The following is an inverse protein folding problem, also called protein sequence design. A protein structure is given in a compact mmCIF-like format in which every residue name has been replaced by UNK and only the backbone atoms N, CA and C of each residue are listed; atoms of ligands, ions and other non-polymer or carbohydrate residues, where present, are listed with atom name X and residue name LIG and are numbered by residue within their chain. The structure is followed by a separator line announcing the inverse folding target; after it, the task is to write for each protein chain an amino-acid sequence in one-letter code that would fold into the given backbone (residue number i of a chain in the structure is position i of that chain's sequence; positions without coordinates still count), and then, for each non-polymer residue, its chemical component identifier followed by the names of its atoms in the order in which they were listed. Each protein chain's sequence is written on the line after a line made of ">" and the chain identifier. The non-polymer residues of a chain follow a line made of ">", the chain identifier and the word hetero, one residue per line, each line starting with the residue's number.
data_IF_845294760061
#
_entry.id   IF_845294760061
#
_cell.length_a   1.000
_cell.length_b   1.000
_cell.length_c   1.000
_cell.angle_alpha   90.00
_cell.angle_beta   90.00
_cell.angle_gamma   90.00
#
_symmetry.space_group_name_H-M   'P 1'
#
loop_
_entity.id
_entity.type
_entity.pdbx_description
1 polymer ?
#
# COMPACT_ATOMS: atom_id res chain seq x y z
N UNK A 1 0.33 -3.55 19.50
CA UNK A 1 -1.05 -3.08 19.16
C UNK A 1 -2.26 -4.13 19.73
N UNK A 2 -3.46 -3.19 20.39
CA UNK A 2 -4.84 -3.81 20.40
C UNK A 2 -5.30 -3.77 19.16
N UNK A 3 -5.29 -5.60 18.62
CA UNK A 3 -6.44 -5.78 17.61
C UNK A 3 -7.71 -5.07 17.79
N UNK A 4 -8.55 -5.01 18.97
CA UNK A 4 -10.25 -4.31 19.09
C UNK A 4 -10.36 -2.97 18.65
N UNK A 5 -9.28 -2.22 18.91
CA UNK A 5 -8.71 -1.05 18.55
C UNK A 5 -8.29 -0.75 17.09
N UNK A 6 -7.75 -1.39 16.78
CA UNK A 6 -7.56 -1.15 14.83
C UNK A 6 -8.67 -1.19 14.26
N UNK A 7 -9.21 -2.50 14.56
CA UNK A 7 -11.09 -2.64 13.69
C UNK A 7 -11.91 -1.51 13.91
N UNK A 8 -11.82 -0.52 15.26
CA UNK A 8 -12.62 0.64 15.02
C UNK A 8 -12.19 1.40 14.46
N UNK A 9 -10.96 1.12 13.81
CA UNK A 9 -10.32 2.83 12.78
C UNK A 9 -10.93 2.83 11.26
N UNK A 10 -12.23 1.52 11.48
CA UNK A 10 -12.53 1.69 10.13
C UNK A 10 -11.74 1.38 8.77
N UNK A 11 -11.87 0.55 7.87
CA UNK A 11 -11.04 0.62 6.81
C UNK A 11 -11.17 1.93 6.12
N UNK A 12 -9.58 1.91 5.30
CA UNK A 12 -9.86 2.91 4.15
C UNK A 12 -10.15 2.08 3.06
N UNK A 13 -10.65 2.83 2.30
CA UNK A 13 -11.66 2.03 1.09
C UNK A 13 -11.19 3.16 0.05
N UNK A 14 -10.74 2.50 -1.36
CA UNK A 14 -9.92 3.76 -2.80
C UNK A 14 -11.54 4.42 -2.51
N UNK A 15 -10.90 5.75 -3.30
CA UNK A 15 -11.40 6.53 -3.45
C UNK A 15 -11.79 6.71 -5.10
N UNK A 16 -12.73 7.16 -5.89
CA UNK A 16 -13.71 7.31 -7.12
C UNK A 16 -12.20 7.64 -7.78
N UNK A 17 -11.36 8.72 -7.17
CA UNK A 17 -10.06 9.06 -8.33
C UNK A 17 -9.33 7.75 -8.58
N UNK A 18 -8.97 6.83 -7.60
CA UNK A 18 -8.15 6.06 -7.73
C UNK A 18 -9.01 4.89 -8.33
N UNK A 19 -10.19 4.70 -8.43
CA UNK A 19 -11.03 3.67 -9.55
C UNK A 19 -10.64 3.90 -11.29
N UNK A 20 -11.32 5.74 -10.72
CA UNK A 20 -11.05 6.47 -12.23
C UNK A 20 -9.50 6.23 -12.91
N UNK A 21 -8.47 6.47 -12.32
CA UNK A 21 -7.29 6.50 -12.57
C UNK A 21 -6.59 4.66 -13.17
N UNK A 22 -7.51 3.90 -12.22
CA UNK A 22 -7.23 2.59 -12.27
C UNK A 22 -7.39 2.22 -13.90
N UNK A 23 -8.83 2.49 -14.30
CA UNK A 23 -9.63 2.54 -15.72
C UNK A 23 -8.87 3.15 -16.46
N UNK A 24 -8.54 4.36 -16.28
CA UNK A 24 -7.45 5.39 -17.49
C UNK A 24 -6.23 4.93 -17.68
N UNK A 25 -5.64 3.76 -17.13
CA UNK A 25 -4.24 3.13 -17.30
C UNK A 25 -4.03 1.86 -18.19
N UNK A 26 -3.94 2.85 -19.31
CA UNK A 26 -3.74 1.90 -21.13
C UNK A 26 -2.81 1.23 -20.74
N UNK A 27 -2.20 -0.50 -20.78
CA UNK A 27 -1.58 -0.98 -20.71
C UNK A 27 -0.13 -0.38 -21.87
N UNK A 28 1.11 -0.56 -21.96
CA UNK A 28 2.09 -0.09 -23.26
C UNK A 28 2.91 -1.63 -23.09
N UNK A 29 3.11 -2.05 -24.21
CA UNK A 29 3.41 -3.25 -24.62
C UNK A 29 4.71 -3.04 -24.57
N UNK A 30 5.84 -3.81 -23.40
CA UNK A 30 7.37 -3.80 -23.08
C UNK A 30 7.73 -5.50 -23.34
N UNK A 31 8.97 -4.96 -23.95
CA UNK A 31 9.76 -6.32 -24.09
C UNK A 31 10.60 -6.42 -22.77
N UNK A 32 9.87 -7.79 -22.28
CA UNK A 32 10.66 -8.41 -21.10
C UNK A 32 11.21 -9.84 -21.75
N UNK A 33 12.72 -9.30 -21.47
CA UNK A 33 14.05 -9.94 -21.63
C UNK A 33 13.90 -10.15 -23.37
N UNK A 34 14.31 -11.66 -24.31
CA UNK A 34 14.29 -11.58 -25.18
C UNK A 34 13.86 -11.64 -26.03
N UNK A 35 12.69 -12.24 -25.71
CA UNK A 35 11.39 -12.61 -27.20
C UNK A 35 10.44 -12.61 -26.35
N UNK A 36 9.85 -11.78 -24.93
CA UNK A 36 8.65 -11.56 -24.52
C UNK A 36 8.25 -10.28 -24.71
N UNK A 37 7.12 -9.89 -25.19
CA UNK A 37 6.49 -8.86 -24.96
C UNK A 37 5.22 -8.91 -24.43
N UNK A 38 4.90 -8.24 -23.09
CA UNK A 38 3.88 -7.89 -22.28
C UNK A 38 3.08 -6.61 -22.08
N UNK A 39 1.96 -6.46 -22.14
CA UNK A 39 0.85 -5.48 -21.68
C UNK A 39 1.40 -4.87 -20.34
N UNK A 40 1.75 -4.18 -19.99
CA UNK A 40 2.55 -3.47 -18.61
C UNK A 40 1.61 -2.13 -18.31
N UNK A 41 1.30 -2.08 -17.10
CA UNK A 41 0.05 -1.08 -17.01
C UNK A 41 1.31 0.06 -16.01
N UNK A 42 1.28 1.20 -16.06
CA UNK A 42 1.99 2.01 -15.02
C UNK A 42 2.05 1.91 -13.59
N UNK A 43 0.84 1.68 -13.18
CA UNK A 43 0.89 1.55 -12.02
C UNK A 43 0.02 0.19 -11.72
N UNK A 44 0.84 -0.52 -10.30
CA UNK A 44 0.29 -1.93 -10.40
C UNK A 44 0.06 -1.99 -8.77
N UNK A 45 -0.20 -0.86 -7.98
CA UNK A 45 0.04 -0.77 -6.72
C UNK A 45 -0.72 0.85 -6.57
N UNK A 46 -1.76 0.97 -5.66
CA UNK A 46 -2.24 2.66 -5.02
C UNK A 46 -2.05 1.98 -3.50
N UNK A 47 -1.45 2.97 -2.92
CA UNK A 47 -1.22 3.75 -1.67
C UNK A 47 -2.12 4.89 -1.42
N UNK A 48 -2.68 4.63 0.18
CA UNK A 48 -4.04 5.50 0.52
C UNK A 48 -3.06 6.17 1.65
N UNK A 49 -2.97 6.90 2.94
CA UNK A 49 -2.61 7.05 4.10
C UNK A 49 -4.18 8.26 4.70
N UNK A 50 -4.00 8.00 6.47
CA UNK A 50 -4.58 8.70 7.30
C UNK A 50 -3.78 8.14 8.59
N UNK A 51 -4.17 9.94 9.76
CA UNK A 51 -3.78 9.32 10.82
C UNK A 51 -4.92 9.37 11.50
N UNK A 52 -5.26 8.28 12.30
CA UNK A 52 -6.17 8.18 13.09
C UNK A 52 -5.60 7.91 14.77
N UNK A 53 -6.27 8.54 15.55
CA UNK A 53 -5.79 8.72 17.08
C UNK A 53 -4.51 8.29 16.84
N UNK A 54 -3.64 9.40 16.21
CA UNK A 54 -1.63 8.91 16.17
C UNK A 54 -1.50 7.87 15.62
N UNK A 55 -2.70 6.80 14.98
CA UNK A 55 -1.60 5.41 14.28
C UNK A 55 -1.66 6.23 12.75
N UNK A 56 -0.56 5.91 11.83
CA UNK A 56 -0.66 6.15 10.41
C UNK A 56 -1.28 4.53 9.97
N UNK A 57 -2.34 5.22 9.15
CA UNK A 57 -3.14 3.91 8.75
C UNK A 57 -2.55 3.83 7.30
N UNK A 58 -2.11 2.93 6.64
CA UNK A 58 -1.65 3.45 5.07
C UNK A 58 -2.44 1.80 4.59
N UNK A 59 -3.62 2.35 3.42
CA UNK A 59 -4.02 1.27 2.82
C UNK A 59 -3.60 0.81 1.20
N UNK A 60 -3.09 -0.41 0.95
CA UNK A 60 -2.68 -0.87 -0.17
C UNK A 60 -3.29 -1.72 -0.71
N UNK A 61 -3.67 -1.11 -2.39
CA UNK A 61 -4.65 -1.96 -3.15
C UNK A 61 -4.10 -2.24 -4.78
N UNK A 62 -4.16 -3.23 -5.10
CA UNK A 62 -4.11 -3.99 -6.33
C UNK A 62 -4.86 -2.90 -7.25
N UNK A 63 -3.67 -2.32 -8.18
CA UNK A 63 -4.38 -1.80 -9.85
C UNK A 63 -5.51 -2.58 -10.71
N UNK A 64 -4.93 -3.90 -10.45
CA UNK A 64 -6.23 -5.07 -11.17
C UNK A 64 -7.35 -5.13 -10.40
N UNK A 65 -7.41 -4.57 -8.71
CA UNK A 65 -8.99 -5.12 -8.47
C UNK A 65 -9.21 -3.88 -8.55
N UNK A 66 -8.58 -3.04 -8.38
CA UNK A 66 -9.51 -0.96 -8.38
C UNK A 66 -10.46 -1.68 -9.93
N UNK A 67 -9.44 -1.66 -11.01
CA UNK A 67 -9.93 -2.03 -12.70
C UNK A 67 -10.84 -2.04 -12.44
N UNK A 68 -11.10 -3.93 -11.68
CA UNK A 68 -12.67 -4.54 -11.57
C UNK A 68 -13.93 -4.24 -11.26
N UNK A 69 -13.17 -2.87 -10.50
CA UNK A 69 -14.54 -2.21 -9.59
C UNK A 69 -14.40 -2.33 -8.24
N UNK A 70 -13.27 -3.12 -7.74
CA UNK A 70 -13.23 -2.97 -5.89
C UNK A 70 -12.58 -1.87 -5.23
N UNK A 71 -13.19 -1.41 -4.00
CA UNK A 71 -12.50 -0.84 -2.93
C UNK A 71 -11.74 -1.25 -2.13
N UNK A 72 -11.80 -2.37 -1.69
CA UNK A 72 -10.79 -2.69 -0.76
C UNK A 72 -9.49 -2.76 -1.03
N UNK A 73 -9.01 -2.90 0.56
CA UNK A 73 -7.52 -2.82 0.31
C UNK A 73 -6.98 -4.09 0.57
N UNK A 74 -5.99 -4.60 -0.22
CA UNK A 74 -5.48 -5.83 -0.28
C UNK A 74 -4.85 -6.25 1.70
N UNK A 75 -4.13 -4.54 1.81
CA UNK A 75 -3.56 -4.55 2.71
C UNK A 75 -3.84 -3.52 3.19
N UNK A 76 -4.32 -3.41 5.09
CA UNK A 76 -3.71 -2.41 5.66
C UNK A 76 -2.84 -2.10 6.84
N UNK A 77 -1.68 -1.13 6.85
CA UNK A 77 -1.03 -1.06 7.58
C UNK A 77 -1.28 -0.19 8.56
N UNK A 78 -0.51 -0.43 10.14
CA UNK A 78 -1.29 0.46 11.03
C UNK A 78 0.35 0.49 11.77
N UNK A 79 0.47 1.70 11.84
CA UNK A 79 1.76 1.81 12.54
C UNK A 79 1.33 2.91 13.73
N UNK A 80 2.13 2.55 14.74
CA UNK A 80 2.16 3.63 16.12
C UNK A 80 3.34 3.96 16.16
N UNK A 81 3.71 5.21 16.11
CA UNK A 81 5.45 5.72 15.51
C UNK A 81 6.02 5.90 17.18
N UNK A 82 4.96 5.84 18.33
CA UNK A 82 5.16 6.81 19.52
C UNK A 82 5.36 5.01 20.26
N UNK A 83 5.23 4.35 19.77
CA UNK A 83 5.20 2.81 20.58
C UNK A 83 6.38 1.62 19.77
N UNK A 84 6.60 2.47 18.47
CA UNK A 84 8.02 1.56 18.00
C UNK A 84 7.24 0.27 17.21
N UNK A 85 5.59 0.02 16.78
CA UNK A 85 4.82 -1.31 16.59
C UNK A 85 4.38 -0.60 15.19
N UNK A 86 4.14 -1.94 14.60
CA UNK A 86 2.93 -1.97 13.61
C UNK A 86 2.57 -3.39 13.67
N UNK A 87 1.44 -3.45 12.90
CA UNK A 87 0.57 -4.62 12.42
C UNK A 87 -0.05 -4.67 11.54
N UNK A 88 -0.25 -5.33 10.40
CA UNK A 88 -1.03 -5.15 9.04
C UNK A 88 -2.38 -6.51 8.87
N UNK A 89 -3.21 -5.91 8.59
CA UNK A 89 -4.88 -6.43 7.98
C UNK A 89 -4.44 -6.90 6.56
N UNK A 90 -4.53 -8.51 6.93
CA UNK A 90 -4.63 -9.20 5.31
C UNK A 90 -6.20 -9.39 5.09
N UNK A 91 -6.59 -8.31 4.25
CA UNK A 91 -7.57 -8.24 4.11
C UNK A 91 -8.71 -9.57 3.34
N UNK A 92 -7.72 -10.02 2.21
CA UNK A 92 -7.88 -11.36 1.23
C UNK A 92 -8.37 -12.33 2.59
N UNK A 93 -7.14 -12.77 3.25
CA UNK A 93 -7.26 -13.68 4.86
C UNK A 93 -7.86 -13.52 5.98
N UNK A 94 -8.46 -12.38 5.98
CA UNK A 94 -9.16 -11.96 7.50
C UNK A 94 -8.17 -11.86 8.54
N UNK A 95 -7.28 -11.86 8.11
CA UNK A 95 -5.90 -12.26 9.56
C UNK A 95 -4.98 -10.94 9.71
N UNK A 96 -4.52 -10.69 11.06
CA UNK A 96 -3.63 -9.80 11.31
C UNK A 96 -2.53 -10.90 11.19
N UNK A 97 -1.47 -9.91 10.31
CA UNK A 97 0.14 -9.98 9.93
C UNK A 97 0.96 -9.49 11.39
N UNK A 98 2.25 -9.56 11.46
CA UNK A 98 3.19 -8.87 12.22
C UNK A 98 4.47 -8.58 11.24
N UNK A 99 4.17 -9.12 9.74
CA UNK A 99 5.51 -8.96 8.88
C UNK A 99 5.50 -7.95 8.65
N UNK A 100 6.98 -7.63 7.75
CA UNK A 100 6.94 -5.96 7.40
C UNK A 100 6.27 -6.15 5.69
N UNK A 101 6.19 -5.27 5.09
CA UNK A 101 5.46 -5.16 3.88
C UNK A 101 6.53 -5.89 3.36
N UNK A 102 7.94 -5.95 2.99
CA UNK A 102 8.66 -6.63 2.23
C UNK A 102 8.23 -8.12 2.37
N UNK A 103 7.77 -8.73 3.38
CA UNK A 103 7.42 -10.40 3.50
C UNK A 103 6.34 -10.44 2.94
N UNK A 104 5.39 -9.45 2.86
CA UNK A 104 3.58 -9.76 2.25
C UNK A 104 3.82 -10.28 1.06
N UNK A 105 2.76 -10.93 0.65
CA UNK A 105 2.59 -11.77 -0.52
C UNK A 105 2.08 -10.77 -1.09
N UNK A 106 2.63 -9.97 -2.26
CA UNK A 106 2.50 -9.36 -3.63
C UNK A 106 2.38 -10.27 -4.92
N UNK A 107 1.66 -9.87 -5.83
CA UNK A 107 1.79 -10.84 -7.41
C UNK A 107 3.64 -10.42 -7.86
N UNK A 108 3.75 -11.63 -8.15
CA UNK A 108 5.16 -11.21 -9.03
C UNK A 108 5.43 -10.56 -10.21
N UNK A 109 4.48 -9.66 -10.29
CA UNK A 109 4.87 -8.53 -11.39
C UNK A 109 5.05 -7.25 -10.19
N UNK A 110 4.81 -7.21 -9.27
CA UNK A 110 4.87 -5.75 -8.30
C UNK A 110 5.79 -5.67 -8.09
N UNK A 111 6.29 -4.08 -8.35
CA UNK A 111 7.85 -3.51 -7.39
C UNK A 111 6.86 -2.26 -7.09
N UNK A 112 8.02 -1.59 -6.48
CA UNK A 112 8.11 -0.82 -5.46
C UNK A 112 8.27 1.22 -5.95
N UNK A 113 8.38 0.57 -7.54
CA UNK A 113 8.39 1.40 -8.03
C UNK A 113 7.11 2.02 -8.62
N UNK A 114 6.19 1.19 -8.91
CA UNK A 114 5.14 0.76 -9.73
C UNK A 114 3.79 1.17 -8.60
N UNK A 115 4.18 1.68 -7.40
CA UNK A 115 3.18 2.32 -6.61
C UNK A 115 2.62 3.69 -6.62
N UNK A 116 1.72 4.03 -7.24
CA UNK A 116 1.33 5.33 -7.15
C UNK A 116 0.47 6.02 -5.46
N UNK A 117 0.85 6.93 -5.35
CA UNK A 117 0.98 7.78 -4.24
C UNK A 117 0.53 9.14 -4.21
N UNK A 118 -0.38 9.80 -3.55
CA UNK A 118 -0.71 11.27 -3.91
C UNK A 118 0.49 11.92 -3.17
N UNK A 119 0.75 13.33 -3.47
CA UNK A 119 2.21 13.90 -3.10
C UNK A 119 1.49 14.47 -1.47
N UNK A 120 0.42 14.67 -1.16
CA UNK A 120 0.09 14.50 0.32
C UNK A 120 0.13 13.70 1.48
N UNK A 121 -0.39 12.22 0.63
CA UNK A 121 -0.02 10.79 0.97
C UNK A 121 1.43 10.91 1.62
N UNK A 122 2.25 11.12 0.62
CA UNK A 122 3.37 10.91 0.72
C UNK A 122 4.13 11.56 1.94
N UNK A 123 3.59 13.11 1.54
CA UNK A 123 4.37 14.05 2.67
C UNK A 123 4.01 13.35 3.71
N UNK A 124 2.68 13.14 4.75
CA UNK A 124 2.50 13.06 5.53
C UNK A 124 3.00 11.33 6.15
N UNK A 125 3.27 10.75 4.96
CA UNK A 125 3.92 9.49 5.31
C UNK A 125 5.15 9.57 5.69
N UNK A 126 6.24 10.43 5.03
CA UNK A 126 7.37 10.61 5.26
C UNK A 126 7.78 11.54 6.48
N UNK A 127 6.89 12.47 6.77
CA UNK A 127 7.21 13.64 8.11
C UNK A 127 6.37 12.44 9.34
N UNK A 128 5.55 11.76 8.87
CA UNK A 128 4.82 10.69 10.39
C UNK A 128 5.80 9.76 10.62
N UNK A 129 6.57 9.27 9.74
CA UNK A 129 7.54 8.37 9.78
C UNK A 129 9.37 8.36 10.13
N UNK A 130 9.84 9.94 9.59
CA UNK A 130 10.57 10.15 10.26
C UNK A 130 11.55 9.53 9.13
N UNK A 131 11.07 9.31 7.94
CA UNK A 131 12.20 8.57 6.67
C UNK A 131 12.65 9.56 5.40
N UNK A 132 13.22 9.57 5.08
CA UNK A 132 13.85 9.95 3.44
C UNK A 132 12.97 9.20 2.24
N UNK A 133 12.56 8.04 2.49
CA UNK A 133 12.07 7.54 0.93
C UNK A 133 10.46 7.13 1.17
N UNK A 134 9.73 7.34 0.16
CA UNK A 134 8.31 7.72 -0.25
C UNK A 134 7.74 6.87 -0.18
N UNK A 135 6.16 6.32 -0.18
CA UNK A 135 5.55 5.05 -0.50
C UNK A 135 5.76 3.76 0.30
N UNK A 136 6.10 3.03 -0.89
CA UNK A 136 6.28 1.76 -0.33
C UNK A 136 7.72 1.51 0.58
N UNK A 137 9.03 1.91 -0.10
CA UNK A 137 9.86 1.93 0.44
C UNK A 137 10.35 2.80 2.05
N UNK A 138 9.55 4.16 2.06
CA UNK A 138 9.60 4.49 2.99
C UNK A 138 8.39 4.00 4.52
N UNK A 139 7.79 3.22 4.23
CA UNK A 139 7.18 2.30 5.12
C UNK A 139 8.70 0.89 5.13
N UNK A 140 8.43 0.27 4.65
CA UNK A 140 9.66 -0.63 4.70
C UNK A 140 11.10 0.07 5.31
N UNK A 141 11.92 1.13 4.73
CA UNK A 141 13.05 1.67 5.70
C UNK A 141 12.54 2.01 7.13
N UNK A 142 11.38 2.41 7.37
CA UNK A 142 10.91 2.38 8.89
C UNK A 142 10.43 1.06 9.45
N UNK A 143 10.20 -0.09 8.85
CA UNK A 143 10.21 -1.04 9.47
C UNK A 143 11.28 -2.44 9.87
N UNK A 144 11.97 -1.69 8.99
CA UNK A 144 13.37 -2.48 9.17
C UNK A 144 14.04 -1.48 10.31
N UNK A 145 14.00 -0.33 10.68
CA UNK A 145 14.58 0.23 11.53
C UNK A 145 14.23 -0.47 12.97
N UNK A 146 12.75 -0.70 12.97
CA UNK A 146 12.35 -1.77 13.93
C UNK A 146 13.37 -3.20 14.30
N UNK A 147 13.26 -3.82 13.40
CA UNK A 147 14.30 -4.91 13.39
C UNK A 147 15.67 -4.80 14.45
#
# INVERSE_FOLDING_TARGET
>A
MKKTRLKKLGHLYATDEMLCMAEQDIPENKKIGWQRVEPVFQRKVYLQSQICDGILVVAIYLARDLRLGSIKPLYENFIDKSKREYLTWDTLKEKWRTACVEALGFPHYYSYSCAYMTPEDKIRLTEYLGVTQEGMEGICQYQQSLL
#
